data_IF_423758626880
#
_entry.id   IF_423758626880
#
_cell.length_a   1.000
_cell.length_b   1.000
_cell.length_c   1.000
_cell.angle_alpha   90.00
_cell.angle_beta   90.00
_cell.angle_gamma   90.00
#
_symmetry.space_group_name_H-M   'P 1'
#
loop_
_entity.id
_entity.type
_entity.pdbx_description
1 polymer ?
#
# COMPACT_ATOMS: atom_id res chain seq x y z
N UNK A 1 -5.59 53.32 -71.33
CA UNK A 1 -4.51 52.16 -70.68
C UNK A 1 -4.83 52.01 -69.43
N UNK A 2 -5.38 50.74 -68.54
CA UNK A 2 -5.52 50.51 -67.13
C UNK A 2 -4.59 51.27 -66.35
N UNK A 3 -5.38 51.94 -65.40
CA UNK A 3 -4.41 51.78 -63.80
C UNK A 3 -5.15 51.75 -62.75
N UNK A 4 -5.69 50.16 -62.38
CA UNK A 4 -5.83 49.64 -60.93
C UNK A 4 -5.71 50.68 -59.86
N UNK A 5 -7.22 50.81 -59.11
CA UNK A 5 -7.61 51.30 -58.03
C UNK A 5 -7.54 50.25 -56.85
N UNK A 6 -6.20 50.96 -56.03
CA UNK A 6 -5.65 49.90 -55.08
C UNK A 6 -6.02 51.15 -53.98
N UNK A 7 -6.99 50.63 -52.95
CA UNK A 7 -7.61 50.72 -51.23
C UNK A 7 -6.40 50.33 -50.62
N UNK A 8 -5.48 50.97 -50.25
CA UNK A 8 -4.57 50.83 -48.96
C UNK A 8 -5.29 51.21 -47.91
N UNK A 9 -5.88 50.61 -47.10
CA UNK A 9 -6.01 50.80 -45.59
C UNK A 9 -5.61 50.94 -44.69
N UNK A 10 -4.42 52.03 -44.87
CA UNK A 10 -3.75 52.25 -43.48
C UNK A 10 -4.20 51.75 -41.66
N UNK A 11 -4.28 51.34 -41.18
CA UNK A 11 -4.53 50.99 -39.73
C UNK A 11 -4.12 52.36 -38.75
N UNK A 12 -4.93 52.84 -38.65
CA UNK A 12 -4.89 54.06 -37.85
C UNK A 12 -4.45 53.68 -36.20
N UNK A 13 -3.01 54.25 -35.79
CA UNK A 13 -2.35 54.09 -34.52
C UNK A 13 -3.34 54.27 -33.32
N UNK A 14 -4.44 54.87 -33.82
CA UNK A 14 -5.44 54.64 -32.59
C UNK A 14 -6.15 54.08 -32.20
N UNK A 15 -6.46 52.98 -32.87
CA UNK A 15 -7.33 51.82 -33.06
C UNK A 15 -6.66 50.55 -32.15
N UNK A 16 -5.53 50.67 -32.29
CA UNK A 16 -4.47 49.62 -32.04
C UNK A 16 -4.16 50.11 -30.50
N UNK A 17 -4.16 51.04 -29.91
CA UNK A 17 -4.21 51.86 -28.68
C UNK A 17 -5.33 51.70 -27.81
N UNK A 18 -6.28 51.53 -28.33
CA UNK A 18 -7.76 51.43 -27.84
C UNK A 18 -7.42 49.87 -27.30
N UNK A 19 -7.52 49.28 -28.61
CA UNK A 19 -7.47 47.15 -28.58
C UNK A 19 -6.60 47.12 -27.51
N UNK A 20 -5.55 47.50 -26.98
CA UNK A 20 -4.27 47.10 -26.32
C UNK A 20 -4.81 47.88 -24.66
N UNK A 21 -5.64 48.63 -24.67
CA UNK A 21 -6.03 49.41 -23.68
C UNK A 21 -7.28 48.45 -22.95
N UNK A 22 -7.98 48.06 -24.15
CA UNK A 22 -9.07 47.25 -23.54
C UNK A 22 -9.14 45.74 -23.18
N UNK A 23 -8.07 45.18 -23.70
CA UNK A 23 -6.95 43.64 -23.07
C UNK A 23 -6.55 44.12 -21.83
N UNK A 24 -5.83 45.15 -21.86
CA UNK A 24 -5.01 45.86 -20.28
C UNK A 24 -5.98 45.58 -19.23
N UNK A 25 -7.35 46.13 -19.38
CA UNK A 25 -8.39 46.31 -18.50
C UNK A 25 -9.13 44.97 -18.26
N UNK A 26 -9.38 44.32 -19.30
CA UNK A 26 -10.17 43.35 -19.08
C UNK A 26 -9.10 41.91 -18.73
N UNK A 27 -7.55 42.19 -18.75
CA UNK A 27 -6.39 41.20 -17.92
C UNK A 27 -6.49 41.79 -16.26
N UNK A 28 -6.58 42.95 -15.87
CA UNK A 28 -6.61 43.32 -15.18
C UNK A 28 -8.17 42.86 -13.76
N UNK A 29 -9.01 42.74 -14.41
CA UNK A 29 -10.44 42.52 -13.96
C UNK A 29 -10.35 40.86 -13.76
N UNK A 30 -9.82 39.91 -15.01
CA UNK A 30 -9.23 38.57 -14.69
C UNK A 30 -8.48 38.14 -13.45
N UNK A 31 -7.56 39.18 -12.93
CA UNK A 31 -6.70 39.49 -12.36
C UNK A 31 -7.38 39.54 -11.04
N UNK A 32 -8.46 40.30 -10.92
CA UNK A 32 -8.90 40.85 -9.75
C UNK A 32 -9.94 39.80 -9.50
N UNK A 33 -10.24 39.12 -9.76
CA UNK A 33 -11.09 37.83 -9.24
C UNK A 33 -10.61 36.25 -9.24
N UNK A 34 -9.15 36.69 -9.25
CA UNK A 34 -8.28 35.36 -9.03
C UNK A 34 -7.87 35.35 -7.94
N UNK A 35 -8.50 36.45 -7.10
CA UNK A 35 -8.52 36.55 -5.19
C UNK A 35 -9.66 35.44 -4.66
N UNK A 36 -8.85 34.26 -4.99
CA UNK A 36 -8.60 32.74 -4.08
C UNK A 36 -10.39 32.36 -4.07
N UNK A 37 -11.39 31.92 -4.59
CA UNK A 37 -11.74 30.93 -4.40
C UNK A 37 -11.74 29.79 -3.77
N UNK A 38 -11.20 29.68 -2.44
CA UNK A 38 -11.20 28.83 -1.35
C UNK A 38 -12.48 28.12 -1.27
N UNK A 39 -12.42 27.39 -2.32
CA UNK A 39 -13.03 26.43 -2.08
C UNK A 39 -13.25 25.99 -0.51
N UNK A 40 -14.28 26.75 0.03
CA UNK A 40 -14.40 26.17 1.96
C UNK A 40 -15.37 24.52 1.45
N UNK A 41 -13.94 24.02 1.73
CA UNK A 41 -14.22 22.41 1.84
C UNK A 41 -14.05 22.66 3.57
N UNK A 42 -15.64 22.72 3.74
CA UNK A 42 -15.82 22.77 5.62
C UNK A 42 -14.83 22.54 6.04
N UNK A 43 -14.16 23.13 6.96
CA UNK A 43 -12.97 23.06 8.65
C UNK A 43 -13.35 21.06 8.62
N UNK A 44 -12.17 20.63 7.98
CA UNK A 44 -12.26 19.52 8.46
C UNK A 44 -11.20 19.35 9.72
N UNK A 45 -11.91 19.67 10.68
CA UNK A 45 -11.13 19.11 11.66
C UNK A 45 -9.96 18.78 11.90
N UNK A 46 -8.72 19.15 12.19
CA UNK A 46 -7.79 18.01 12.33
C UNK A 46 -7.63 16.91 13.11
N UNK A 47 -8.87 16.97 13.82
CA UNK A 47 -8.93 15.59 14.79
C UNK A 47 -9.85 14.46 14.24
N UNK A 48 -10.38 15.19 12.90
CA UNK A 48 -11.21 13.95 12.11
C UNK A 48 -10.34 12.72 10.99
N UNK A 49 -9.38 12.67 11.10
CA UNK A 49 -8.63 11.88 10.15
C UNK A 49 -7.68 11.17 10.65
N UNK A 50 -8.08 10.21 11.49
CA UNK A 50 -7.32 8.85 12.30
C UNK A 50 -5.99 8.42 11.95
N UNK A 51 -5.23 8.93 12.48
CA UNK A 51 -3.91 8.34 11.58
C UNK A 51 -3.33 6.89 11.79
N UNK A 52 -3.10 6.52 10.07
CA UNK A 52 -3.12 5.47 9.59
C UNK A 52 -1.58 4.60 10.71
N UNK A 53 -0.93 4.65 11.19
CA UNK A 53 0.39 4.48 11.65
C UNK A 53 -0.25 4.16 13.39
N UNK A 54 -1.41 4.16 13.73
CA UNK A 54 -1.53 3.73 14.80
C UNK A 54 -2.56 1.78 14.55
N UNK A 55 -2.69 1.82 13.11
CA UNK A 55 -2.77 0.25 12.95
C UNK A 55 -1.57 0.00 12.41
N UNK A 56 -0.33 0.38 12.84
CA UNK A 56 1.07 -0.22 11.87
C UNK A 56 1.56 -1.41 13.39
N UNK A 57 1.87 -2.23 13.09
CA UNK A 57 2.38 -3.42 13.77
C UNK A 57 3.63 -3.21 13.88
N UNK A 58 4.05 -3.71 15.51
CA UNK A 58 5.31 -3.55 15.69
C UNK A 58 6.63 -4.45 15.29
N UNK A 59 6.91 -4.92 14.17
CA UNK A 59 6.87 -6.16 13.58
C UNK A 59 8.16 -6.41 13.98
N UNK A 60 9.08 -6.28 14.53
CA UNK A 60 10.25 -6.43 15.55
C UNK A 60 10.04 -7.29 16.76
N UNK A 61 8.99 -6.65 17.18
CA UNK A 61 8.54 -7.17 18.59
C UNK A 61 7.70 -8.47 18.36
N UNK A 62 7.63 -9.07 17.73
CA UNK A 62 6.35 -10.50 17.14
C UNK A 62 7.40 -11.44 15.85
N UNK A 63 8.15 -10.77 15.51
CA UNK A 63 9.26 -11.75 14.56
C UNK A 63 9.82 -12.62 15.34
N UNK A 64 9.80 -14.15 14.86
CA UNK A 64 10.57 -14.90 15.59
C UNK A 64 9.48 -15.54 16.51
N UNK A 65 8.86 -14.74 16.74
CA UNK A 65 8.11 -15.01 18.48
C UNK A 65 6.77 -16.36 17.94
N UNK A 66 6.30 -16.97 18.90
CA UNK A 66 5.65 -18.34 18.67
C UNK A 66 4.21 -18.13 19.53
N UNK A 67 3.20 -17.57 18.74
CA UNK A 67 1.81 -17.19 19.55
C UNK A 67 1.40 -18.53 19.80
N UNK A 68 0.33 -18.26 21.41
CA UNK A 68 -0.64 -19.48 21.19
C UNK A 68 -1.48 -19.82 20.28
N UNK A 69 -1.38 -21.24 20.27
CA UNK A 69 -2.16 -21.64 19.10
C UNK A 69 -3.42 -22.37 19.49
N UNK A 70 -3.44 -22.42 20.72
CA UNK A 70 -4.65 -23.71 21.49
C UNK A 70 -6.09 -22.55 21.48
N UNK A 71 -6.27 -22.18 20.29
CA UNK A 71 -7.74 -21.29 20.14
C UNK A 71 -8.83 -22.35 19.04
N UNK A 72 -10.06 -22.41 19.80
CA UNK A 72 -11.02 -23.15 19.05
C UNK A 72 -11.67 -22.31 18.18
N UNK A 73 -11.76 -22.70 16.96
CA UNK A 73 -12.37 -21.52 15.67
C UNK A 73 -13.51 -22.53 15.36
N UNK A 74 -14.28 -21.92 14.88
CA UNK A 74 -15.46 -22.64 13.88
C UNK A 74 -15.55 -21.85 12.37
N UNK A 75 -16.06 -23.26 11.87
CA UNK A 75 -15.78 -23.30 10.55
C UNK A 75 -17.22 -22.67 9.90
N UNK A 76 -17.06 -22.84 8.21
CA UNK A 76 -18.62 -22.78 7.82
C UNK A 76 -19.80 -23.47 7.80
N UNK A 77 -19.24 -24.68 8.22
CA UNK A 77 -20.37 -25.34 8.95
C UNK A 77 -20.98 -25.21 10.42
N UNK A 78 -19.47 -24.47 11.37
CA UNK A 78 -19.90 -24.50 12.49
C UNK A 78 -19.37 -25.71 13.46
N UNK A 79 -18.44 -26.63 12.93
CA UNK A 79 -17.60 -27.29 13.17
C UNK A 79 -16.41 -26.73 14.16
N UNK A 80 -16.49 -26.99 15.36
CA UNK A 80 -14.91 -27.02 15.84
C UNK A 80 -13.70 -27.70 15.71
N UNK A 81 -12.54 -26.52 15.38
CA UNK A 81 -11.33 -26.29 14.93
C UNK A 81 -10.25 -26.01 15.86
N UNK A 82 -9.38 -26.92 15.69
CA UNK A 82 -7.87 -26.16 16.82
C UNK A 82 -7.31 -25.08 15.87
N UNK A 83 -6.87 -24.11 15.81
CA UNK A 83 -5.93 -23.74 14.82
C UNK A 83 -4.24 -24.52 15.42
N UNK A 84 -4.40 -24.61 16.33
CA UNK A 84 -2.59 -25.46 15.82
C UNK A 84 -2.88 -26.52 15.46
N UNK A 85 -3.93 -27.25 14.84
CA UNK A 85 -3.97 -28.49 13.88
C UNK A 85 -3.40 -27.94 12.25
N UNK A 86 -3.74 -26.52 11.96
CA UNK A 86 -3.27 -26.29 10.55
C UNK A 86 -1.64 -26.10 10.64
N UNK A 87 -1.05 -26.27 11.95
CA UNK A 87 0.85 -26.08 11.70
C UNK A 87 1.03 -27.28 11.41
N UNK A 88 2.62 -27.68 11.41
CA UNK A 88 3.36 -28.45 10.69
C UNK A 88 3.41 -28.11 9.19
N UNK A 89 2.97 -26.87 8.95
CA UNK A 89 3.59 -26.84 7.46
C UNK A 89 3.45 -25.24 7.62
N UNK A 90 4.10 -24.36 6.86
CA UNK A 90 3.90 -23.06 6.78
C UNK A 90 2.41 -22.58 6.76
N UNK A 91 2.01 -22.00 7.49
CA UNK A 91 0.65 -21.52 7.54
C UNK A 91 0.43 -19.92 7.27
N UNK A 92 -0.21 -19.61 5.86
CA UNK A 92 -0.45 -18.02 5.76
C UNK A 92 -1.85 -17.22 6.88
N UNK A 93 -1.74 -16.70 7.46
CA UNK A 93 -2.61 -16.39 8.61
C UNK A 93 -3.60 -15.04 7.96
N UNK A 94 -4.32 -14.80 7.76
CA UNK A 94 -5.53 -13.33 7.56
C UNK A 94 -6.21 -13.24 7.79
N UNK A 95 -6.41 -12.18 8.74
CA UNK A 95 -7.26 -11.49 9.74
C UNK A 95 -8.41 -11.04 9.25
N UNK A 96 -9.74 -11.22 8.90
CA UNK A 96 -10.72 -10.58 7.99
C UNK A 96 -11.89 -10.71 8.98
N UNK A 97 -12.81 -9.99 8.89
CA UNK A 97 -14.97 -9.81 9.02
C UNK A 97 -15.98 -9.89 8.24
N UNK A 98 -16.60 -11.08 8.31
CA UNK A 98 -17.70 -11.35 7.39
C UNK A 98 -18.65 -10.22 7.04
N UNK A 99 -19.29 -9.09 8.21
CA UNK A 99 -20.01 -8.34 7.95
C UNK A 99 -19.32 -7.01 7.32
N UNK A 100 -18.43 -7.24 6.50
CA UNK A 100 -18.11 -5.82 5.92
C UNK A 100 -18.71 -6.13 5.15
N UNK A 101 -19.77 -4.76 4.34
CA UNK A 101 -20.35 -4.23 3.67
C UNK A 101 -19.65 -3.79 2.19
N UNK A 102 -18.46 -4.09 2.12
CA UNK A 102 -17.42 -3.67 0.59
C UNK A 102 -16.00 -4.67 1.35
N UNK A 103 -15.29 -3.51 0.97
CA UNK A 103 -13.61 -3.80 0.84
C UNK A 103 -12.95 -5.32 1.21
N UNK A 104 -13.63 -5.67 2.21
CA UNK A 104 -12.95 -7.33 2.75
C UNK A 104 -13.46 -7.95 1.70
N UNK A 105 -13.96 -8.17 1.27
CA UNK A 105 -14.39 -8.99 0.19
C UNK A 105 -13.65 -9.09 -1.24
N UNK A 106 -13.15 -8.17 -1.00
CA UNK A 106 -12.29 -7.68 -2.34
C UNK A 106 -10.96 -8.32 -2.01
N UNK A 107 -10.22 -7.70 -1.05
CA UNK A 107 -8.82 -8.18 -0.19
C UNK A 107 -8.76 -9.37 -0.37
N UNK A 108 -10.41 -10.34 -0.11
CA UNK A 108 -10.21 -11.94 0.31
C UNK A 108 -9.71 -12.85 -1.49
N UNK A 109 -10.46 -11.78 -2.08
CA UNK A 109 -10.50 -12.11 -3.29
C UNK A 109 -9.26 -12.28 -4.08
N UNK A 110 -8.91 -10.76 -3.85
CA UNK A 110 -7.74 -10.49 -4.26
C UNK A 110 -6.31 -11.93 -3.75
N UNK A 111 -6.43 -12.04 -2.40
CA UNK A 111 -5.25 -13.14 -1.93
C UNK A 111 -5.96 -14.76 -3.18
N UNK A 112 -7.20 -14.89 -3.16
CA UNK A 112 -7.08 -15.99 -3.61
C UNK A 112 -6.86 -16.11 -4.98
N UNK A 113 -6.56 -14.75 -6.26
CA UNK A 113 -5.84 -14.64 -7.26
C UNK A 113 -4.93 -14.32 -6.89
N UNK A 114 -3.82 -13.71 -6.32
CA UNK A 114 -2.61 -14.02 -5.92
C UNK A 114 -1.75 -15.30 -5.64
N UNK A 115 -2.99 -15.91 -4.87
CA UNK A 115 -2.05 -17.52 -4.69
C UNK A 115 -2.87 -18.22 -5.77
N UNK A 116 -3.07 -18.38 -6.76
CA UNK A 116 -3.68 -18.85 -7.97
C UNK A 116 -2.47 -18.74 -8.87
N UNK A 117 -2.14 -17.44 -8.58
CA UNK A 117 -0.63 -17.50 -9.50
C UNK A 117 0.54 -17.89 -9.16
N UNK A 118 0.66 -18.55 -7.85
CA UNK A 118 2.01 -19.68 -6.93
C UNK A 118 1.69 -20.58 -7.64
N UNK A 119 2.81 -21.30 -8.41
CA UNK A 119 3.07 -22.15 -9.32
C UNK A 119 4.08 -22.99 -8.79
N UNK A 120 4.98 -22.78 -7.85
CA UNK A 120 6.28 -23.11 -7.16
C UNK A 120 5.50 -24.64 -5.67
N UNK A 121 3.84 -23.80 -4.90
CA UNK A 121 4.23 -24.31 -4.01
C UNK A 121 2.23 -24.82 -4.06
N UNK A 122 1.96 -25.57 -3.35
CA UNK A 122 0.43 -26.21 -3.75
C UNK A 122 -0.15 -25.97 -2.11
N UNK A 123 -1.41 -25.38 -2.14
CA UNK A 123 -2.38 -24.99 -1.20
C UNK A 123 -2.87 -26.64 -0.33
N UNK A 124 -2.57 -26.79 1.01
CA UNK A 124 -2.62 -27.69 1.53
C UNK A 124 -1.45 -29.23 0.98
N UNK A 125 -0.45 -28.92 0.26
CA UNK A 125 0.28 -30.11 0.29
C UNK A 125 1.37 -29.05 1.09
N UNK A 126 2.26 -27.83 0.28
CA UNK A 126 3.12 -27.24 0.72
C UNK A 126 3.02 -26.72 1.78
N UNK A 127 2.24 -25.88 2.03
CA UNK A 127 1.30 -24.77 2.93
C UNK A 127 0.12 -25.06 2.97
N UNK A 128 -0.09 -24.19 4.13
CA UNK A 128 -1.65 -23.95 4.72
C UNK A 128 -2.09 -22.78 4.63
N UNK A 129 -3.12 -21.85 4.57
CA UNK A 129 -4.28 -20.65 4.27
C UNK A 129 -5.14 -20.53 5.39
N UNK A 130 -4.91 -19.89 6.13
CA UNK A 130 -6.29 -19.79 7.45
C UNK A 130 -6.59 -18.13 7.56
N UNK A 131 -7.65 -18.38 7.60
CA UNK A 131 -8.69 -16.96 7.04
C UNK A 131 -9.25 -16.88 8.66
N UNK A 132 -9.23 -15.73 9.65
CA UNK A 132 -9.60 -15.93 11.11
C UNK A 132 -10.80 -14.71 11.15
N UNK A 133 -12.03 -14.61 11.37
CA UNK A 133 -12.73 -13.47 11.67
C UNK A 133 -12.05 -12.67 12.85
N UNK A 134 -12.19 -11.49 12.86
CA UNK A 134 -11.87 -10.68 14.20
C UNK A 134 -13.22 -10.31 14.94
N UNK A 135 -14.42 -10.32 14.09
CA UNK A 135 -15.58 -9.34 14.63
C UNK A 135 -16.31 -10.87 15.09
N UNK A 136 -16.52 -10.45 16.73
CA UNK A 136 -16.91 -11.77 17.66
C UNK A 136 -18.47 -11.73 16.85
N UNK A 137 -19.32 -10.85 16.26
CA UNK A 137 -20.60 -11.29 16.01
C UNK A 137 -20.66 -11.42 14.79
N UNK A 138 -19.54 -12.68 14.36
CA UNK A 138 -19.63 -13.32 13.02
C UNK A 138 -19.80 -14.41 13.55
N UNK A 139 -20.54 -15.25 12.56
CA UNK A 139 -21.06 -16.49 13.02
C UNK A 139 -20.57 -17.63 11.58
N UNK A 140 -20.82 -18.72 11.82
CA UNK A 140 -21.06 -19.48 10.73
C UNK A 140 -21.67 -19.01 9.38
N UNK A 141 -22.85 -18.76 9.40
CA UNK A 141 -23.62 -17.79 8.66
C UNK A 141 -23.95 -17.22 7.66
N UNK A 142 -22.62 -15.80 8.68
CA UNK A 142 -22.48 -14.89 7.70
C UNK A 142 -21.35 -15.26 6.84
N UNK A 143 -20.18 -16.16 7.73
CA UNK A 143 -18.96 -16.81 6.73
C UNK A 143 -19.51 -17.55 5.31
N UNK A 144 -20.87 -18.10 5.10
CA UNK A 144 -21.03 -19.09 4.68
C UNK A 144 -21.67 -17.78 3.55
N UNK A 145 -22.19 -16.89 4.04
CA UNK A 145 -22.52 -15.93 3.20
C UNK A 145 -21.49 -15.01 1.99
N UNK A 146 -20.88 -14.69 3.06
CA UNK A 146 -19.32 -14.32 2.68
C UNK A 146 -18.57 -14.49 1.98
N UNK A 147 -18.35 -16.51 1.84
CA UNK A 147 -17.98 -17.48 0.60
C UNK A 147 -18.59 -16.96 -0.91
N UNK A 148 -19.51 -17.28 -0.15
CA UNK A 148 -20.32 -16.73 -1.64
C UNK A 148 -20.23 -15.49 -2.60
N UNK A 149 -20.22 -14.19 -1.61
CA UNK A 149 -19.88 -12.72 -2.54
C UNK A 149 -17.87 -12.81 -2.83
N UNK A 150 -17.35 -13.95 -2.08
CA UNK A 150 -15.91 -13.53 -2.22
C UNK A 150 -15.69 -14.47 -3.39
N UNK A 151 -16.69 -15.54 -4.01
CA UNK A 151 -16.35 -16.44 -4.75
C UNK A 151 -16.10 -17.57 -4.38
N UNK A 152 -15.98 -18.17 -3.30
CA UNK A 152 -15.84 -19.47 -2.94
C UNK A 152 -17.46 -20.16 -2.72
N UNK A 153 -17.99 -20.04 -3.65
CA UNK A 153 -19.55 -21.03 -3.19
C UNK A 153 -19.64 -22.20 -3.88
N UNK A 154 -18.33 -22.70 -4.20
CA UNK A 154 -18.32 -24.17 -4.68
C UNK A 154 -16.77 -24.95 -3.19
N UNK A 155 -16.85 -24.09 -2.52
CA UNK A 155 -16.15 -24.17 -1.47
C UNK A 155 -14.46 -23.91 -1.37
N UNK A 156 -13.35 -24.30 -0.91
CA UNK A 156 -12.51 -23.89 -0.28
C UNK A 156 -11.32 -24.89 -0.78
N UNK A 157 -10.45 -24.24 -1.35
CA UNK A 157 -9.16 -25.20 -1.93
C UNK A 157 -8.73 -26.64 -0.32
N UNK A 158 -8.43 -27.34 -0.82
CA UNK A 158 -7.65 -27.94 0.44
C UNK A 158 -6.66 -27.32 0.97
N UNK A 159 -6.67 -27.17 1.93
CA UNK A 159 -5.86 -26.56 2.91
C UNK A 159 -5.91 -25.01 3.37
N UNK A 160 -6.67 -24.55 2.96
CA UNK A 160 -7.46 -23.10 2.85
C UNK A 160 -8.95 -23.73 4.01
N UNK A 161 -8.97 -22.61 5.11
CA UNK A 161 -9.81 -22.61 6.04
C UNK A 161 -10.10 -20.77 6.31
N UNK A 162 -11.54 -20.33 6.12
CA UNK A 162 -12.24 -19.83 7.00
C UNK A 162 -12.69 -20.13 7.92
N UNK A 163 -12.92 -18.52 8.95
CA UNK A 163 -12.87 -19.37 10.23
C UNK A 163 -13.73 -18.56 11.18
N UNK A 164 -14.46 -18.30 11.90
CA UNK A 164 -15.02 -17.64 13.16
C UNK A 164 -14.49 -17.60 14.44
N UNK A 165 -14.91 -17.01 15.34
CA UNK A 165 -14.32 -17.26 16.81
C UNK A 165 -15.40 -16.33 17.48
N UNK A 166 -15.91 -17.28 18.80
CA UNK A 166 -17.10 -16.26 19.13
C UNK A 166 -16.57 -15.65 20.62
N UNK A 167 -15.47 -15.87 21.41
CA UNK A 167 -15.02 -15.19 22.61
C UNK A 167 -14.34 -14.29 21.89
N UNK A 168 -14.43 -12.99 22.26
CA UNK A 168 -13.84 -11.74 22.01
C UNK A 168 -12.60 -11.80 23.03
N UNK A 169 -12.28 -12.58 24.24
CA UNK A 169 -11.48 -12.73 25.05
C UNK A 169 -10.40 -13.78 24.22
N UNK A 170 -10.89 -14.37 23.26
CA UNK A 170 -9.50 -15.09 22.70
C UNK A 170 -8.96 -14.68 21.39
N UNK A 171 -10.27 -13.60 20.63
CA UNK A 171 -9.96 -12.50 19.55
C UNK A 171 -8.91 -11.70 19.79
N UNK A 172 -9.02 -10.78 21.00
CA UNK A 172 -7.95 -10.07 21.46
C UNK A 172 -6.34 -10.74 22.00
N UNK A 173 -6.57 -11.83 22.44
CA UNK A 173 -5.20 -12.71 22.86
C UNK A 173 -4.64 -12.97 21.57
N UNK A 174 -5.18 -13.75 20.63
CA UNK A 174 -4.57 -14.17 19.06
C UNK A 174 -4.27 -12.83 18.34
N UNK A 175 -5.00 -11.56 18.28
CA UNK A 175 -4.84 -10.64 17.97
C UNK A 175 -3.60 -9.67 17.87
N UNK A 176 -3.38 -10.19 19.18
CA UNK A 176 -2.88 -9.19 20.21
C UNK A 176 -1.20 -10.17 20.25
N UNK A 177 -1.50 -11.32 20.54
CA UNK A 177 -0.31 -11.69 20.38
C UNK A 177 0.83 -11.54 18.63
N UNK A 178 0.22 -11.35 17.69
CA UNK A 178 0.84 -10.96 16.66
C UNK A 178 0.77 -9.32 16.04
N UNK A 179 0.19 -8.58 17.48
CA UNK A 179 0.61 -7.07 17.18
C UNK A 179 -0.74 -6.92 16.04
N UNK A 180 -1.79 -7.61 15.88
CA UNK A 180 -2.88 -7.05 14.85
C UNK A 180 -3.54 -6.34 15.87
N UNK A 181 -3.96 -4.58 15.19
CA UNK A 181 -4.77 -3.91 16.36
C UNK A 181 -5.72 -3.80 15.10
N UNK A 182 -6.93 -3.30 15.96
CA UNK A 182 -8.09 -3.19 14.90
C UNK A 182 -8.98 -2.16 16.14
N UNK A 183 -10.13 -1.62 15.58
CA UNK A 183 -11.17 -0.57 16.41
C UNK A 183 -11.77 0.04 15.57
N UNK A 184 -13.11 -0.23 15.98
CA UNK A 184 -14.38 0.27 15.16
C UNK A 184 -14.83 1.93 15.50
N UNK A 185 -14.66 2.36 14.31
CA UNK A 185 -15.01 3.61 13.80
C UNK A 185 -16.75 3.55 13.81
N UNK A 186 -17.06 4.73 14.92
CA UNK A 186 -18.41 4.84 14.95
C UNK A 186 -18.98 5.83 13.62
N UNK A 187 -17.98 6.80 12.79
CA UNK A 187 -18.21 7.38 11.88
C UNK A 187 -19.00 6.33 10.50
N UNK A 188 -17.62 5.35 10.41
CA UNK A 188 -17.25 4.95 9.22
C UNK A 188 -18.42 3.71 9.61
N UNK A 189 -19.30 3.66 10.81
CA UNK A 189 -19.50 2.15 10.88
C UNK A 189 -19.21 0.96 10.09
N UNK A 190 -17.75 0.68 10.51
CA UNK A 190 -17.39 -0.19 9.84
C UNK A 190 -15.75 -0.53 10.93
N UNK A 191 -15.20 -1.49 11.21
CA UNK A 191 -13.74 -1.90 11.55
C UNK A 191 -12.57 -1.70 10.74
N UNK A 192 -11.69 -0.24 11.72
CA UNK A 192 -10.59 0.03 11.27
C UNK A 192 -9.79 -0.64 11.37
N UNK A 193 -8.39 -1.72 10.33
CA UNK A 193 -7.71 -2.57 10.60
C UNK A 193 -6.64 -2.84 9.36
N UNK A 194 -5.56 -3.45 9.81
CA UNK A 194 -4.49 -3.41 8.54
C UNK A 194 -4.97 -4.68 7.61
N UNK A 195 -4.66 -4.41 6.28
CA UNK A 195 -4.63 -5.11 5.40
C UNK A 195 -3.12 -5.89 5.31
N UNK A 196 -2.98 -7.26 6.15
CA UNK A 196 -1.85 -8.14 6.15
C UNK A 196 -1.94 -9.48 6.37
N UNK A 197 -1.08 -10.01 5.69
CA UNK A 197 -1.02 -11.70 5.78
C UNK A 197 0.33 -11.93 6.58
N UNK A 198 -0.12 -12.81 7.62
CA UNK A 198 1.35 -13.12 8.23
C UNK A 198 1.58 -14.32 8.08
N UNK A 199 2.80 -14.10 7.96
CA UNK A 199 3.55 -15.62 7.55
C UNK A 199 4.34 -16.30 8.77
N UNK A 200 3.68 -17.50 8.89
CA UNK A 200 4.12 -18.46 10.06
C UNK A 200 4.93 -19.81 9.96
N UNK A 201 5.87 -20.27 10.65
CA UNK A 201 6.26 -21.53 9.67
C UNK A 201 5.97 -22.75 10.40
N UNK A 202 6.26 -23.72 10.34
CA UNK A 202 5.84 -25.04 10.52
C UNK A 202 5.89 -25.26 12.35
N UNK A 203 6.89 -24.34 12.89
CA UNK A 203 6.84 -24.17 14.03
C UNK A 203 5.78 -23.52 14.64
N UNK A 204 5.04 -22.56 13.82
CA UNK A 204 4.14 -21.48 14.26
C UNK A 204 5.02 -20.37 15.43
N UNK A 205 6.23 -19.93 14.56
CA UNK A 205 6.72 -18.86 14.49
C UNK A 205 6.46 -17.72 13.16
N UNK A 206 6.01 -16.48 13.75
CA UNK A 206 6.11 -15.57 12.69
C UNK A 206 7.33 -15.00 12.16
N UNK A 207 7.14 -15.52 10.72
CA UNK A 207 8.57 -15.45 9.85
C UNK A 207 8.50 -14.16 9.53
N UNK A 208 7.23 -13.26 8.47
CA UNK A 208 7.18 -11.77 7.77
C UNK A 208 5.66 -11.85 8.28
N UNK A 209 5.40 -10.45 7.82
CA UNK A 209 4.33 -9.49 7.46
C UNK A 209 3.96 -9.25 6.27
N UNK A 210 3.16 -9.71 5.36
CA UNK A 210 2.94 -9.20 3.88
C UNK A 210 1.78 -8.15 3.91
N UNK A 211 2.26 -6.81 3.67
CA UNK A 211 0.73 -5.95 3.87
C UNK A 211 0.18 -5.77 2.67
N UNK A 212 -1.07 -6.24 2.19
CA UNK A 212 -2.38 -5.76 1.49
C UNK A 212 -1.88 -4.87 0.46
N UNK A 213 -2.42 -4.68 -0.98
CA UNK A 213 -2.57 -4.05 -1.55
C UNK A 213 -1.55 -3.94 -3.16
N UNK A 214 -0.44 -4.71 -3.02
CA UNK A 214 0.53 -4.60 -4.18
C UNK A 214 1.17 -6.22 -4.18
N UNK A 215 0.64 -7.08 -3.36
CA UNK A 215 1.25 -8.71 -2.91
C UNK A 215 1.33 -9.10 -4.11
N UNK A 216 2.62 -9.92 -5.12
CA UNK A 216 2.45 -10.23 -6.30
C UNK A 216 2.85 -12.01 -5.71
N UNK A 217 2.52 -13.13 -6.54
CA UNK A 217 2.48 -14.96 -6.46
C UNK A 217 4.15 -14.81 -6.04
N UNK A 218 4.94 -14.26 -6.40
CA UNK A 218 6.50 -14.45 -6.42
C UNK A 218 6.96 -13.75 -4.68
N UNK A 219 5.89 -13.13 -4.29
CA UNK A 219 6.59 -12.16 -2.70
C UNK A 219 5.75 -13.30 -2.28
N UNK A 220 4.64 -13.93 -2.34
CA UNK A 220 4.07 -15.06 -1.38
C UNK A 220 4.88 -16.63 -1.67
N UNK A 221 5.83 -16.81 -2.68
CA UNK A 221 6.38 -17.70 -3.25
C UNK A 221 7.65 -17.68 -2.59
N UNK A 222 8.48 -16.93 -2.27
CA UNK A 222 9.40 -16.27 -1.28
C UNK A 222 9.03 -16.26 -0.20
N UNK A 223 8.46 -15.58 0.19
CA UNK A 223 7.53 -15.86 1.55
C UNK A 223 7.44 -17.22 2.17
N UNK A 224 6.64 -17.62 1.84
CA UNK A 224 6.47 -19.21 2.23
C UNK A 224 7.78 -20.04 2.05
N UNK A 225 8.85 -19.77 0.80
CA UNK A 225 9.89 -20.35 1.05
C UNK A 225 10.97 -20.06 2.22
N UNK A 226 10.99 -18.74 2.66
CA UNK A 226 11.62 -18.51 3.87
C UNK A 226 10.63 -18.93 5.07
N UNK A 227 9.32 -19.45 5.12
CA UNK A 227 8.81 -19.85 5.99
C UNK A 227 9.23 -21.56 6.54
N UNK A 228 9.25 -22.02 5.44
CA UNK A 228 9.43 -23.27 5.49
C UNK A 228 11.06 -23.86 6.09
N UNK A 229 11.76 -22.86 5.31
CA UNK A 229 13.30 -22.67 6.06
C UNK A 229 13.37 -22.44 7.32
N UNK A 230 12.33 -21.49 8.05
CA UNK A 230 12.40 -21.32 9.66
C UNK A 230 12.99 -19.87 9.72
N UNK A 231 13.26 -19.44 8.60
CA UNK A 231 14.38 -17.82 8.35
C UNK A 231 13.40 -16.96 8.67
N UNK A 232 13.67 -16.16 9.92
CA UNK A 232 12.86 -15.12 10.48
C UNK A 232 13.31 -14.10 9.33
N UNK A 233 12.71 -13.30 8.48
CA UNK A 233 12.73 -12.28 7.50
C UNK A 233 12.43 -11.02 8.76
N UNK A 234 13.17 -10.43 9.30
CA UNK A 234 13.52 -9.64 10.11
C UNK A 234 14.06 -8.61 8.69
N UNK A 235 13.16 -7.83 8.69
CA UNK A 235 13.04 -6.61 8.13
C UNK A 235 14.38 -5.89 8.06
N UNK A 236 15.43 -6.79 7.85
CA UNK A 236 16.93 -6.92 7.93
C UNK A 236 16.95 -5.73 7.04
N UNK A 237 17.48 -4.49 6.69
CA UNK A 237 18.07 -3.63 5.96
C UNK A 237 17.17 -3.45 5.03
N UNK A 238 16.28 -2.07 5.47
CA UNK A 238 15.92 -1.05 5.01
C UNK A 238 16.62 -1.31 3.20
N UNK A 239 14.84 -1.07 2.44
CA UNK A 239 15.24 -1.45 1.13
C UNK A 239 15.61 0.11 0.48
N UNK A 240 16.54 0.54 1.20
CA UNK A 240 17.60 2.15 1.50
C UNK A 240 17.37 2.15 -0.05
N UNK A 241 17.45 1.33 -0.71
CA UNK A 241 17.15 1.71 -2.70
C UNK A 241 16.04 2.12 -2.95
N UNK A 242 14.67 1.06 -2.38
CA UNK A 242 13.61 1.59 -2.82
C UNK A 242 12.99 2.97 -2.11
N UNK A 243 13.46 3.30 -0.77
CA UNK A 243 12.78 4.65 -0.21
C UNK A 243 14.20 5.60 -0.43
N UNK A 244 14.98 5.01 -0.80
CA UNK A 244 15.73 6.29 -1.64
C UNK A 244 14.65 6.90 -3.19
N UNK A 245 14.59 6.44 -3.69
CA UNK A 245 14.08 6.19 -5.37
C UNK A 245 12.36 6.66 -5.20
N UNK A 246 11.56 6.28 -4.08
CA UNK A 246 10.29 6.35 -3.94
C UNK A 246 9.95 7.24 -2.68
N UNK A 247 9.18 7.70 -2.55
CA UNK A 247 8.43 8.18 -1.34
C UNK A 247 6.63 7.91 -1.72
N UNK A 248 6.84 7.32 -0.38
CA UNK A 248 5.46 6.49 -0.58
C UNK A 248 4.36 7.73 0.27
N UNK A 249 3.06 7.90 -0.55
CA UNK A 249 2.45 9.02 -0.68
C UNK A 249 1.00 8.15 0.32
N UNK A 250 0.71 8.62 1.30
CA UNK A 250 0.00 7.63 2.63
C UNK A 250 -1.45 8.03 1.79
N UNK A 251 -1.39 9.29 0.90
CA UNK A 251 -3.02 9.83 0.71
C UNK A 251 -3.80 8.63 -0.75
N UNK A 252 -2.59 8.03 -1.12
CA UNK A 252 -3.24 7.57 -2.01
C UNK A 252 -2.64 6.08 -2.24
N UNK A 253 -1.98 5.62 -1.52
CA UNK A 253 -1.25 3.97 -1.55
C UNK A 253 -0.39 4.17 -2.37
N UNK A 254 0.09 5.07 -3.44
CA UNK A 254 1.08 4.58 -4.46
C UNK A 254 2.17 5.29 -3.89
N UNK A 255 3.47 4.44 -4.71
CA UNK A 255 4.72 5.01 -4.62
C UNK A 255 4.90 5.98 -5.57
N UNK A 256 5.22 6.88 -5.39
CA UNK A 256 5.73 7.59 -6.25
C UNK A 256 7.00 8.57 -6.35
N UNK A 257 7.88 8.26 -7.69
CA UNK A 257 9.31 8.29 -7.70
C UNK A 257 8.97 9.85 -6.56
N UNK A 258 11.16 9.54 -6.27
CA UNK A 258 11.24 10.92 -5.00
C UNK A 258 12.40 11.48 -6.45
N UNK A 259 11.55 12.59 -6.71
CA UNK A 259 11.97 12.78 -7.81
C UNK A 259 12.90 14.80 -7.46
N UNK A 260 12.69 15.15 -5.64
CA UNK A 260 13.84 15.67 -5.19
C UNK A 260 15.14 14.92 -5.10
N UNK A 261 14.89 13.36 -4.45
CA UNK A 261 16.18 12.86 -4.83
C UNK A 261 17.07 13.21 -5.92
N UNK A 262 16.40 12.43 -7.10
CA UNK A 262 17.44 12.72 -8.44
C UNK A 262 17.47 13.77 -8.52
N UNK A 263 17.13 14.65 -8.69
CA UNK A 263 17.54 16.17 -8.58
C UNK A 263 18.77 16.62 -7.61
N UNK A 264 18.86 16.03 -6.60
CA UNK A 264 20.02 16.29 -5.52
C UNK A 264 20.95 15.16 -6.02
N UNK A 265 21.01 14.04 -6.38
CA UNK A 265 22.08 12.62 -6.95
C UNK A 265 22.40 13.22 -8.42
N UNK A 266 21.80 14.13 -8.90
CA UNK A 266 22.55 14.64 -10.57
C UNK A 266 23.19 15.90 -10.13
N UNK A 267 22.70 16.71 -9.58
CA UNK A 267 23.55 17.98 -8.61
C UNK A 267 24.94 17.45 -8.16
N UNK A 268 24.64 16.44 -7.56
CA UNK A 268 26.17 15.66 -6.80
C UNK A 268 26.99 15.48 -7.89
N UNK A 269 26.55 14.46 -8.66
CA UNK A 269 27.46 13.92 -10.49
C UNK A 269 27.69 15.22 -10.82
N UNK A 270 27.23 16.01 -11.16
CA UNK A 270 27.26 17.27 -12.08
C UNK A 270 28.38 18.14 -11.05
N UNK A 271 28.30 18.28 -9.93
CA UNK A 271 29.53 19.23 -9.26
C UNK A 271 30.94 17.83 -9.13
N UNK A 272 30.58 16.77 -8.97
CA UNK A 272 31.99 15.97 -8.99
C UNK A 272 32.75 16.02 -9.84
N UNK A 273 31.98 15.95 -11.19
CA UNK A 273 32.11 15.66 -12.49
C UNK A 273 33.25 17.10 -12.99
N UNK A 274 32.91 18.35 -12.32
CA UNK A 274 33.06 19.64 -12.94
C UNK A 274 34.66 19.58 -11.92
N UNK A 275 34.58 19.31 -10.46
CA UNK A 275 35.83 19.38 -9.72
C UNK A 275 36.83 18.55 -10.53
N UNK A 276 36.77 17.15 -10.71
CA UNK A 276 37.45 16.56 -11.19
C UNK A 276 38.04 16.81 -12.50
N UNK A 277 36.92 17.07 -13.61
CA UNK A 277 37.23 17.83 -14.51
C UNK A 277 38.38 19.07 -14.46
N UNK A 278 37.86 20.07 -13.46
CA UNK A 278 39.02 20.95 -13.65
C UNK A 278 40.33 20.80 -13.21
N UNK A 279 40.25 19.89 -12.49
CA UNK A 279 41.93 19.48 -11.74
C UNK A 279 42.23 18.55 -12.11
N UNK A 280 41.77 17.76 -13.39
CA UNK A 280 42.43 17.21 -14.78
C UNK A 280 42.28 17.94 -15.60
N UNK A 281 41.97 19.22 -16.27
CA UNK A 281 42.24 20.18 -16.94
C UNK A 281 43.64 21.07 -16.61
N UNK A 282 43.56 21.51 -15.02
CA UNK A 282 44.60 22.25 -14.80
C UNK A 282 46.31 21.20 -14.73
N UNK A 283 46.02 19.68 -14.84
CA UNK A 283 46.90 18.88 -14.44
C UNK A 283 47.40 19.01 -15.79
N UNK A 284 46.82 18.82 -16.66
CA UNK A 284 46.85 18.88 -18.13
C UNK A 284 47.31 20.13 -18.89
N UNK A 285 46.64 21.16 -18.73
CA UNK A 285 47.72 22.95 -18.73
C UNK A 285 49.26 22.93 -17.83
N UNK A 286 48.93 22.42 -17.06
CA UNK A 286 50.80 22.22 -16.01
C UNK A 286 51.61 21.81 -16.62
N UNK A 287 51.49 20.48 -17.37
CA UNK A 287 52.44 19.62 -18.23
C UNK A 287 52.89 20.35 -19.63
N UNK A 288 52.09 21.62 -20.60
CA UNK A 288 52.05 22.23 -21.39
C UNK A 288 52.83 23.33 -21.15
N UNK A 289 53.43 23.90 -19.96
CA UNK A 289 54.27 25.10 -19.87
C UNK A 289 55.84 24.82 -18.97
N UNK A 290 55.98 23.44 -19.09
CA UNK A 290 57.23 22.64 -18.97
C UNK A 290 58.14 22.16 -20.27
N UNK A 291 57.37 22.77 -21.52
CA UNK A 291 58.55 22.48 -22.66
C UNK A 291 58.84 24.16 -23.04
#
# INVERSE_FOLDING_TARGET
MNHTSSYSVTPSWSGLRKLALTMAVSAVALLGFANGAHAAYGNVSKDSVVDPSILKIEEIKFLGEKADYDFVLQDETGADFKLGSMLGKPLVLAFSYYTCDGACSVINKNLSETLKGVERWKIGQDYNVLTVSFDKNDTPATLANFMKEAGFADGLPSGWKMTTMQEKANIDKLTGSMGFKYFWSPRDAMFLHPNVYIMLSPKGRVTRYLYGGTITPLDMELAITKAKGEKIAAANVIDFVVGACYSYNYKDGKYTVNIPLFVAAGALIFGLSLIVGSFSYMKFRRVKHEI
#
